data_IF_322761358632
#
_entry.id   IF_322761358632
#
_cell.length_a   1.000
_cell.length_b   1.000
_cell.length_c   1.000
_cell.angle_alpha   90.00
_cell.angle_beta   90.00
_cell.angle_gamma   90.00
#
_symmetry.space_group_name_H-M   'P 1'
#
loop_
_entity.id
_entity.type
_entity.pdbx_description
1 polymer ?
#
# COMPACT_ATOMS: atom_id res chain seq x y z
N UNK A 1 4.65 13.86 -11.33
CA UNK A 1 3.86 13.10 -10.78
C UNK A 1 3.01 14.51 -11.10
N UNK A 2 2.01 14.18 -11.41
CA UNK A 2 1.19 15.52 -11.84
C UNK A 2 0.19 15.62 -10.06
N UNK A 3 -0.21 16.44 -9.79
CA UNK A 3 -0.62 17.17 -8.48
C UNK A 3 -1.85 16.26 -8.38
N UNK A 4 -2.63 15.95 -9.02
CA UNK A 4 -3.92 15.17 -9.17
C UNK A 4 -3.47 13.44 -8.29
N UNK A 5 -2.40 13.17 -9.34
CA UNK A 5 -1.97 11.94 -8.65
C UNK A 5 -1.70 11.80 -6.52
N UNK A 6 -1.41 12.88 -6.28
CA UNK A 6 -0.84 13.30 -5.14
C UNK A 6 -2.14 13.61 -3.98
N UNK A 7 -3.24 14.49 -4.40
CA UNK A 7 -4.42 14.85 -4.30
C UNK A 7 -5.14 12.97 -3.95
N UNK A 8 -5.62 12.70 -4.63
CA UNK A 8 -5.96 11.17 -4.71
C UNK A 8 -5.31 10.43 -3.40
N UNK A 9 -4.30 10.37 -3.29
CA UNK A 9 -3.35 9.56 -2.33
C UNK A 9 -3.72 10.13 -0.92
N UNK A 10 -3.83 11.77 -1.26
CA UNK A 10 -3.97 12.28 0.42
C UNK A 10 -5.34 11.77 0.71
N UNK A 11 -6.33 12.14 -0.22
CA UNK A 11 -7.53 11.71 0.23
C UNK A 11 -7.60 10.36 0.80
N UNK A 12 -7.43 8.94 0.23
CA UNK A 12 -7.00 7.85 0.74
C UNK A 12 -6.84 7.54 1.68
N UNK A 13 -5.72 8.25 2.13
CA UNK A 13 -4.88 8.29 3.39
C UNK A 13 -5.90 8.72 4.87
N UNK A 14 -6.52 9.63 4.45
CA UNK A 14 -7.29 10.28 5.19
C UNK A 14 -8.78 9.85 5.54
N UNK A 15 -9.40 9.44 4.20
CA UNK A 15 -10.34 8.32 4.74
C UNK A 15 -9.90 7.16 5.29
N UNK A 16 -8.85 6.40 5.31
CA UNK A 16 -7.90 5.46 5.93
C UNK A 16 -7.75 5.84 7.77
N UNK A 17 -7.66 6.84 8.01
CA UNK A 17 -7.00 7.70 8.97
C UNK A 17 -8.51 7.60 9.64
N UNK A 18 -9.81 7.87 9.23
CA UNK A 18 -11.11 8.32 9.64
C UNK A 18 -11.46 6.89 10.12
N UNK A 19 -11.77 6.22 9.05
CA UNK A 19 -12.02 4.53 9.40
C UNK A 19 -11.58 4.10 10.59
N UNK A 20 -10.51 4.14 10.58
CA UNK A 20 -9.49 3.93 11.73
C UNK A 20 -9.93 4.36 13.29
N UNK A 21 -10.16 6.17 13.08
CA UNK A 21 -10.64 7.09 14.20
C UNK A 21 -11.95 6.37 14.81
N UNK A 22 -12.55 5.98 14.08
CA UNK A 22 -14.15 5.04 14.21
C UNK A 22 -13.78 3.86 14.72
N UNK A 23 -12.82 3.23 15.35
CA UNK A 23 -12.27 1.92 15.06
C UNK A 23 -13.15 0.42 14.54
N UNK A 24 -13.26 0.59 13.38
CA UNK A 24 -14.14 0.20 12.17
C UNK A 24 -13.01 -1.14 11.58
N UNK A 25 -12.07 -0.46 11.54
CA UNK A 25 -10.23 -1.52 10.92
C UNK A 25 -9.80 -1.79 12.46
N UNK A 26 -10.55 -3.36 12.10
CA UNK A 26 -9.50 -4.82 13.19
C UNK A 26 -8.30 -4.97 13.30
N UNK A 27 -7.93 -4.66 14.35
CA UNK A 27 -6.02 -5.23 13.91
C UNK A 27 -5.91 -6.34 13.33
N UNK A 28 -6.31 -7.28 13.23
CA UNK A 28 -6.34 -8.50 12.68
C UNK A 28 -5.27 -8.55 11.50
N UNK A 29 -6.64 -7.49 10.81
CA UNK A 29 -6.30 -7.47 9.19
C UNK A 29 -5.01 -6.32 9.05
N UNK A 30 -4.19 -5.63 9.51
CA UNK A 30 -3.05 -5.09 9.94
C UNK A 30 -2.16 -6.15 9.76
N UNK A 31 -2.08 -6.84 10.85
CA UNK A 31 -0.75 -8.12 11.42
C UNK A 31 -1.27 -9.20 10.48
N UNK A 32 -2.03 -9.83 10.12
CA UNK A 32 -2.39 -10.59 8.98
C UNK A 32 -1.83 -10.47 7.52
N UNK A 33 -1.94 -8.99 7.09
CA UNK A 33 -1.14 -8.49 5.97
C UNK A 33 0.55 -8.18 5.67
N UNK A 34 0.51 -8.01 7.18
CA UNK A 34 1.94 -7.36 7.88
C UNK A 34 2.74 -9.15 7.59
N UNK A 35 1.94 -9.94 8.24
CA UNK A 35 2.75 -11.17 8.12
C UNK A 35 3.24 -11.73 6.56
N UNK A 36 2.13 -11.44 5.73
CA UNK A 36 1.75 -11.66 4.27
C UNK A 36 3.12 -10.98 3.50
N UNK A 37 3.19 -10.02 3.75
CA UNK A 37 4.34 -9.09 3.51
C UNK A 37 5.39 -9.44 3.75
N UNK A 38 5.48 -9.40 4.97
CA UNK A 38 6.86 -10.57 5.41
C UNK A 38 7.32 -11.69 4.49
N UNK A 39 6.66 -12.77 4.81
CA UNK A 39 6.66 -13.94 4.28
C UNK A 39 6.58 -14.24 2.46
N UNK A 40 5.64 -12.39 1.69
CA UNK A 40 5.97 -12.86 0.27
C UNK A 40 6.75 -11.57 -0.04
N UNK A 41 7.64 -10.78 0.50
CA UNK A 41 8.58 -9.30 0.28
C UNK A 41 9.10 -10.17 -1.38
N UNK A 42 9.20 -11.23 -1.63
CA UNK A 42 10.13 -11.41 -2.61
C UNK A 42 8.69 -10.81 -4.26
N UNK A 43 8.00 -11.89 -3.56
CA UNK A 43 6.31 -10.76 -5.14
C UNK A 43 6.60 -9.41 -5.02
N UNK A 44 7.06 -8.21 -4.67
CA UNK A 44 7.39 -7.21 -4.68
C UNK A 44 8.42 -6.92 -5.80
N UNK A 45 9.65 -7.59 -5.64
CA UNK A 45 11.16 -7.76 -6.22
C UNK A 45 10.57 -7.88 -8.13
N UNK A 46 9.49 -9.08 -7.56
CA UNK A 46 9.28 -9.87 -9.42
C UNK A 46 8.18 -8.59 -9.98
N UNK A 47 7.33 -8.16 -9.15
CA UNK A 47 6.27 -7.00 -9.79
C UNK A 47 6.89 -5.30 -9.94
N UNK A 48 8.43 -5.26 -9.42
CA UNK A 48 9.26 -4.19 -9.89
C UNK A 48 9.48 -4.47 -10.69
N UNK A 49 10.49 -5.84 -11.22
CA UNK A 49 10.97 -6.37 -12.52
C UNK A 49 10.27 -5.97 -13.78
N UNK A 50 9.07 -6.75 -13.20
CA UNK A 50 7.63 -7.32 -14.81
C UNK A 50 7.38 -5.39 -14.76
N UNK A 51 7.03 -4.65 -13.85
CA UNK A 51 6.62 -3.13 -14.53
C UNK A 51 7.97 -2.81 -15.52
N UNK A 52 9.04 -2.48 -15.34
CA UNK A 52 10.48 -2.14 -16.09
C UNK A 52 10.00 -3.17 -17.33
N UNK A 53 10.04 -4.05 -17.02
CA UNK A 53 10.03 -4.81 -18.63
C UNK A 53 9.41 -4.76 -19.04
N UNK A 54 7.35 -3.94 -19.13
CA UNK A 54 5.73 -4.13 -18.71
C UNK A 54 6.20 -2.34 -19.73
N UNK A 55 7.05 -1.73 -19.00
CA UNK A 55 7.10 -0.35 -18.92
C UNK A 55 6.96 0.10 -20.80
N UNK A 56 8.10 -0.51 -21.45
CA UNK A 56 8.05 -0.65 -22.58
C UNK A 56 7.11 -1.28 -23.53
N UNK A 57 6.69 -2.08 -23.36
CA UNK A 57 6.00 -3.05 -24.19
C UNK A 57 4.56 -2.85 -24.18
N UNK A 58 3.78 -2.08 -22.87
CA UNK A 58 2.49 -2.04 -22.56
C UNK A 58 2.35 -1.06 -21.71
N UNK A 59 2.16 0.39 -21.58
CA UNK A 59 2.53 1.46 -21.22
C UNK A 59 1.08 1.86 -20.22
N UNK A 60 -0.25 0.92 -20.49
CA UNK A 60 -1.25 0.86 -19.36
C UNK A 60 -1.18 -0.56 -18.61
N UNK A 61 -0.65 -1.41 -18.43
CA UNK A 61 -0.03 -2.60 -17.88
C UNK A 61 0.51 -1.84 -16.79
N UNK A 62 1.69 -1.41 -17.61
CA UNK A 62 2.85 -0.27 -16.27
C UNK A 62 2.58 0.59 -15.23
N UNK A 63 1.33 1.26 -15.99
CA UNK A 63 0.45 2.36 -15.04
C UNK A 63 0.08 1.32 -13.89
N UNK A 64 -0.58 0.43 -14.58
CA UNK A 64 -1.55 -0.15 -13.12
C UNK A 64 -0.56 -1.01 -12.32
N UNK A 65 0.36 -1.29 -12.84
CA UNK A 65 1.13 -2.07 -11.82
C UNK A 65 2.09 -1.36 -11.24
N UNK A 66 2.67 0.15 -11.61
CA UNK A 66 3.21 1.75 -10.54
C UNK A 66 1.77 2.04 -9.56
N UNK A 67 0.41 1.63 -10.00
CA UNK A 67 -0.48 2.18 -9.12
C UNK A 67 -0.39 1.38 -7.90
N UNK A 68 -0.59 -0.12 -8.19
CA UNK A 68 -0.61 -1.45 -7.51
C UNK A 68 0.48 -1.27 -6.35
N UNK A 69 1.55 -1.04 -6.80
CA UNK A 69 2.99 -0.75 -6.20
C UNK A 69 2.80 0.07 -4.89
N UNK A 70 2.63 1.36 -5.37
CA UNK A 70 1.96 2.03 -4.68
C UNK A 70 1.04 2.07 -3.39
N UNK A 71 -0.10 1.91 -4.02
CA UNK A 71 -1.37 1.56 -2.95
C UNK A 71 -0.82 -0.19 -1.97
N UNK A 72 0.29 -0.73 -2.39
CA UNK A 72 0.62 -1.70 -1.31
C UNK A 72 1.65 -1.34 -0.63
N UNK A 73 2.25 -0.57 -1.06
CA UNK A 73 3.74 0.18 0.15
C UNK A 73 2.55 1.13 0.95
N UNK A 74 1.79 1.57 0.45
CA UNK A 74 1.06 2.72 1.24
C UNK A 74 0.43 2.35 2.62
N UNK A 75 -0.12 1.08 2.17
CA UNK A 75 -0.82 -0.06 2.78
C UNK A 75 -0.08 -0.33 3.85
N UNK A 76 1.24 -1.06 3.54
CA UNK A 76 2.34 -1.75 4.27
C UNK A 76 2.83 -0.32 5.27
N UNK A 77 3.01 0.88 5.23
CA UNK A 77 3.38 1.86 5.71
C UNK A 77 2.03 2.09 6.53
N UNK A 78 0.89 2.15 6.35
CA UNK A 78 -0.15 2.20 6.96
C UNK A 78 -0.23 1.15 7.86
N UNK A 79 -0.26 0.00 7.54
CA UNK A 79 -0.12 -1.03 8.94
C UNK A 79 0.49 -1.08 10.08
N UNK A 80 2.24 -0.92 9.64
CA UNK A 80 3.29 -0.48 10.39
C UNK A 80 3.08 0.78 11.38
N UNK A 81 2.85 1.66 10.71
CA UNK A 81 2.77 2.84 11.99
C UNK A 81 1.44 2.66 12.64
N UNK A 82 0.18 1.54 12.72
CA UNK A 82 -0.46 1.38 12.86
C UNK A 82 -0.38 0.28 14.29
N UNK A 83 0.21 -0.89 14.14
CA UNK A 83 0.71 -1.91 14.87
C UNK A 83 1.66 -0.97 15.85
N UNK A 84 2.72 -0.39 15.58
CA UNK A 84 3.71 0.18 16.79
C UNK A 84 2.47 1.08 17.32
N UNK A 85 1.42 1.28 17.22
CA UNK A 85 0.93 2.26 18.19
C UNK A 85 -0.24 1.53 19.12
N UNK A 86 -1.29 0.49 18.70
CA UNK A 86 -1.11 -0.39 19.73
C UNK A 86 -0.13 -0.92 21.34
N UNK A 87 0.75 -0.88 20.82
CA UNK A 87 1.56 -0.88 21.82
C UNK A 87 1.67 -0.07 23.21
N UNK A 88 1.21 0.92 23.06
CA UNK A 88 0.99 1.86 23.87
C UNK A 88 -0.34 2.28 24.80
N UNK A 89 -1.35 1.15 25.01
CA UNK A 89 -2.33 0.99 25.68
C UNK A 89 -2.19 0.07 26.94
#
# INVERSE_FOLDING_TARGET
MSSISLGVLLIGFGVLFLLNSMGLIKYDYCLEFLNLVDKYWPVFLILLGLQILLRDKSPELGRVLKWLLILLAGLWLFCVFFIERSWVI
#
